data_IF_895739059992
#
_entry.id   IF_895739059992
#
_cell.length_a   1.000
_cell.length_b   1.000
_cell.length_c   1.000
_cell.angle_alpha   90.00
_cell.angle_beta   90.00
_cell.angle_gamma   90.00
#
_symmetry.space_group_name_H-M   'P 1'
#
loop_
_entity.id
_entity.type
_entity.pdbx_description
1 polymer ?
#
# COMPACT_ATOMS: atom_id res chain seq x y z
N UNK A 1 -15.23 -24.99 -28.36
CA UNK A 1 -13.40 -25.42 -28.34
C UNK A 1 -13.58 -24.13 -28.04
N UNK A 2 -13.42 -22.94 -28.97
CA UNK A 2 -12.25 -21.79 -28.92
C UNK A 2 -13.10 -21.12 -27.95
N UNK A 3 -14.75 -20.80 -28.15
CA UNK A 3 -15.25 -19.95 -26.58
C UNK A 3 -15.27 -20.38 -25.45
N UNK A 4 -15.15 -21.66 -25.16
CA UNK A 4 -14.94 -22.10 -23.80
C UNK A 4 -13.61 -21.29 -23.02
N UNK A 5 -12.72 -21.87 -24.20
CA UNK A 5 -10.94 -21.42 -23.94
C UNK A 5 -11.13 -19.76 -23.76
N UNK A 6 -11.60 -18.94 -24.42
CA UNK A 6 -11.62 -17.27 -24.35
C UNK A 6 -12.35 -17.32 -23.28
N UNK A 7 -13.54 -17.81 -22.84
CA UNK A 7 -14.27 -17.31 -21.56
C UNK A 7 -13.22 -17.63 -20.51
N UNK A 8 -12.53 -18.93 -20.09
CA UNK A 8 -11.51 -19.05 -19.26
C UNK A 8 -10.80 -17.76 -19.03
N UNK A 9 -9.84 -17.91 -20.03
CA UNK A 9 -8.72 -16.96 -20.46
C UNK A 9 -9.47 -15.38 -19.67
N UNK A 10 -10.40 -15.33 -19.90
CA UNK A 10 -10.99 -13.78 -19.43
C UNK A 10 -11.43 -13.69 -17.91
N UNK A 11 -11.57 -14.91 -17.47
CA UNK A 11 -12.20 -15.21 -15.95
C UNK A 11 -11.14 -15.19 -15.06
N UNK A 12 -9.92 -15.54 -15.90
CA UNK A 12 -8.20 -15.56 -15.41
C UNK A 12 -7.38 -13.78 -14.89
N UNK A 13 -8.42 -13.01 -15.91
CA UNK A 13 -8.08 -11.32 -15.57
C UNK A 13 -8.04 -10.88 -14.51
N UNK A 14 -9.23 -11.30 -13.71
CA UNK A 14 -10.40 -10.50 -13.38
C UNK A 14 -9.85 -10.49 -11.66
N UNK A 15 -8.61 -11.21 -11.16
CA UNK A 15 -8.02 -11.04 -9.89
C UNK A 15 -7.44 -9.53 -9.37
N UNK A 16 -7.65 -8.47 -9.37
CA UNK A 16 -7.10 -7.38 -8.76
C UNK A 16 -8.00 -7.21 -7.34
N UNK A 17 -7.57 -7.59 -6.30
CA UNK A 17 -8.35 -7.46 -5.15
C UNK A 17 -7.76 -6.22 -4.50
N UNK A 18 -7.78 -5.36 -4.17
CA UNK A 18 -7.21 -3.96 -3.33
C UNK A 18 -7.93 -4.45 -1.80
N UNK A 19 -6.82 -4.24 -1.02
CA UNK A 19 -6.81 -4.80 1.09
C UNK A 19 -6.85 -3.13 1.37
N UNK A 20 -7.94 -2.93 2.41
CA UNK A 20 -8.48 -1.88 2.93
C UNK A 20 -7.25 -2.05 4.57
N UNK A 21 -6.23 -1.55 4.76
CA UNK A 21 -5.23 -1.32 5.69
C UNK A 21 -6.23 -0.31 7.08
N UNK A 22 -7.01 -1.05 7.47
CA UNK A 22 -7.06 0.03 9.36
C UNK A 22 -6.65 -0.40 10.30
N UNK A 23 -5.78 1.23 11.07
CA UNK A 23 -5.03 1.04 11.88
C UNK A 23 -4.97 2.66 12.29
N UNK A 24 -3.86 2.52 13.96
CA UNK A 24 -3.88 4.00 14.68
C UNK A 24 -2.53 4.07 13.87
N UNK A 25 -2.08 4.97 13.31
CA UNK A 25 -0.66 5.67 13.19
C UNK A 25 0.22 5.82 14.66
N UNK A 26 1.24 4.60 14.31
CA UNK A 26 2.10 4.91 15.72
C UNK A 26 3.34 5.47 15.49
N UNK A 27 4.13 6.02 14.37
CA UNK A 27 4.97 5.92 13.81
C UNK A 27 4.77 6.93 12.75
N UNK A 28 6.20 7.92 12.19
CA UNK A 28 6.42 8.56 11.37
C UNK A 28 7.99 8.37 10.65
N UNK A 29 7.86 7.84 9.50
CA UNK A 29 9.43 7.51 9.78
C UNK A 29 10.07 9.18 8.62
N UNK A 30 9.11 9.02 7.50
CA UNK A 30 9.96 10.24 6.61
C UNK A 30 8.49 10.86 6.25
N UNK A 31 8.51 11.86 5.41
CA UNK A 31 7.77 12.44 4.99
C UNK A 31 6.70 11.57 4.12
N UNK A 32 6.71 10.89 3.59
CA UNK A 32 5.94 9.49 2.94
C UNK A 32 5.62 8.10 3.37
N UNK A 33 5.88 7.71 4.69
CA UNK A 33 6.36 6.92 4.81
C UNK A 33 5.80 7.01 6.29
N UNK A 34 5.28 6.25 7.00
CA UNK A 34 4.20 5.69 8.47
C UNK A 34 4.20 4.38 8.51
N UNK A 35 3.82 4.46 9.84
CA UNK A 35 3.51 3.23 10.80
C UNK A 35 2.49 3.38 11.35
N UNK A 36 1.35 1.85 10.90
CA UNK A 36 0.06 1.79 11.60
C UNK A 36 0.04 0.12 12.00
N UNK A 37 -0.34 0.53 13.42
CA UNK A 37 -0.66 -0.05 14.52
C UNK A 37 -2.32 -0.62 14.08
N UNK A 38 -2.43 -2.16 13.47
CA UNK A 38 -3.82 -2.71 13.21
C UNK A 38 -4.35 -2.81 14.44
N UNK A 39 -6.10 -3.21 14.78
CA UNK A 39 -6.65 -3.96 16.02
C UNK A 39 -5.67 -5.52 16.16
N UNK A 40 -4.95 -6.24 15.28
CA UNK A 40 -4.80 -7.59 15.60
C UNK A 40 -3.45 -7.27 16.60
N UNK A 41 -2.50 -5.92 16.46
CA UNK A 41 -1.70 -5.27 17.08
C UNK A 41 -0.08 -5.68 16.12
N UNK A 42 -0.68 -5.95 14.83
CA UNK A 42 0.56 -6.40 13.58
C UNK A 42 0.94 -4.94 13.72
N UNK A 43 2.19 -4.71 13.23
CA UNK A 43 2.93 -3.15 12.66
C UNK A 43 3.01 -2.90 11.11
N UNK A 44 2.43 -2.41 10.30
CA UNK A 44 2.61 -2.36 8.93
C UNK A 44 3.42 -0.68 8.61
N UNK A 45 4.75 -0.96 8.09
CA UNK A 45 5.62 0.21 7.62
C UNK A 45 4.78 0.28 5.93
N UNK A 46 4.29 1.56 5.68
CA UNK A 46 3.41 1.63 4.32
C UNK A 46 4.21 3.38 4.31
N UNK A 47 4.57 3.26 2.90
CA UNK A 47 5.13 4.38 2.02
C UNK A 47 4.16 4.63 0.93
N UNK A 48 3.25 5.46 1.09
CA UNK A 48 2.57 6.33 -0.11
C UNK A 48 2.76 6.44 -1.38
N UNK A 49 2.09 5.51 -1.95
CA UNK A 49 2.22 6.04 -3.39
C UNK A 49 2.08 7.43 -4.02
N UNK A 50 2.75 7.59 -4.94
CA UNK A 50 2.68 9.06 -5.77
C UNK A 50 3.00 10.21 -4.97
N UNK A 51 3.35 10.25 -3.43
CA UNK A 51 4.19 11.13 -2.60
C UNK A 51 5.72 11.22 -2.61
N UNK A 52 6.26 12.15 -3.12
CA UNK A 52 7.63 12.15 -3.00
C UNK A 52 8.14 13.25 -1.55
N UNK A 53 8.30 12.89 -0.74
CA UNK A 53 8.58 13.83 0.20
C UNK A 53 9.99 13.75 0.48
N UNK A 54 11.05 14.87 0.92
CA UNK A 54 12.43 14.58 1.16
C UNK A 54 12.20 13.68 2.58
N UNK A 55 13.20 12.95 2.49
CA UNK A 55 13.77 11.87 3.72
C UNK A 55 14.24 12.96 5.02
N UNK A 56 14.24 12.49 5.92
CA UNK A 56 14.08 13.40 7.21
C UNK A 56 15.69 13.77 7.65
N UNK A 57 16.81 13.11 6.50
CA UNK A 57 18.17 13.61 6.66
C UNK A 57 18.36 15.13 5.45
N UNK A 58 16.94 14.96 4.65
CA UNK A 58 17.84 16.49 3.19
C UNK A 58 16.81 17.81 4.10
N UNK A 59 17.36 18.04 2.68
CA UNK A 59 16.74 19.76 3.55
C UNK A 59 15.14 19.42 3.38
N UNK A 60 14.60 20.34 3.98
CA UNK A 60 12.97 20.39 4.72
C UNK A 60 12.70 18.79 4.99
N UNK A 61 13.22 17.91 5.22
CA UNK A 61 12.58 16.40 6.07
C UNK A 61 12.58 16.84 7.74
N UNK A 62 13.27 18.13 8.16
CA UNK A 62 12.82 17.96 9.82
C UNK A 62 11.47 19.26 9.68
N UNK A 63 11.13 19.98 9.41
CA UNK A 63 10.55 21.05 9.73
C UNK A 63 9.35 20.61 9.76
#
# INVERSE_FOLDING_TARGET
MHFLFTALLLTLFFGANAETITGRVVGIADGDTVTVLDAAKVQYQIRLSGIDAPEMAQAFGNR
#
